data_IF_128364063429
#
_entry.id   IF_128364063429
#
_cell.length_a   1.000
_cell.length_b   1.000
_cell.length_c   1.000
_cell.angle_alpha   90.00
_cell.angle_beta   90.00
_cell.angle_gamma   90.00
#
_symmetry.space_group_name_H-M   'P 1'
#
loop_
_entity.id
_entity.type
_entity.pdbx_description
1 polymer ?
#
# COMPACT_ATOMS: atom_id res chain seq x y z
N UNK A 1 -41.75 -36.82 20.74
CA UNK A 1 -41.72 -37.96 20.17
C UNK A 1 -42.94 -38.14 19.56
N UNK A 2 -44.11 -37.85 18.69
CA UNK A 2 -45.28 -37.79 17.69
C UNK A 2 -44.86 -37.22 16.18
N UNK A 3 -44.63 -38.08 15.42
CA UNK A 3 -45.58 -38.33 14.36
C UNK A 3 -46.55 -37.45 14.07
N UNK A 4 -45.62 -37.51 12.16
CA UNK A 4 -46.16 -38.03 11.13
C UNK A 4 -47.25 -36.78 10.19
N UNK A 5 -47.06 -36.76 8.68
CA UNK A 5 -47.87 -36.96 7.64
C UNK A 5 -48.90 -35.86 7.41
N UNK A 6 -48.62 -35.89 5.83
CA UNK A 6 -49.41 -35.39 4.94
C UNK A 6 -51.00 -34.36 4.93
N UNK A 7 -50.92 -33.66 3.46
CA UNK A 7 -51.71 -32.88 3.06
C UNK A 7 -52.83 -33.70 2.80
N UNK A 8 -53.85 -33.09 2.24
CA UNK A 8 -55.04 -33.49 1.44
C UNK A 8 -55.50 -32.51 0.46
N UNK A 9 -55.82 -33.00 -0.64
CA UNK A 9 -55.86 -31.98 -1.62
C UNK A 9 -57.39 -31.34 -1.97
N UNK A 10 -57.43 -30.44 -2.07
CA UNK A 10 -59.26 -30.05 -2.72
C UNK A 10 -59.33 -29.60 -4.46
N UNK A 11 -60.32 -29.91 -4.70
CA UNK A 11 -60.62 -30.11 -6.30
C UNK A 11 -62.06 -29.01 -7.32
N UNK A 12 -61.61 -28.62 -7.92
CA UNK A 12 -62.92 -28.19 -9.03
C UNK A 12 -64.04 -26.78 -8.15
N UNK A 13 -64.86 -26.13 -9.08
CA UNK A 13 -64.53 -25.31 -10.52
C UNK A 13 -65.80 -24.48 -10.36
N UNK A 14 -65.65 -23.36 -10.50
CA UNK A 14 -66.69 -22.67 -11.04
C UNK A 14 -66.28 -21.95 -12.32
N UNK A 15 -67.41 -21.66 -13.22
CA UNK A 15 -67.44 -21.32 -14.49
C UNK A 15 -67.67 -19.35 -14.69
N UNK A 16 -67.29 -19.21 -15.03
CA UNK A 16 -67.49 -17.71 -15.84
C UNK A 16 -67.08 -17.25 -17.53
N UNK A 17 -67.92 -17.74 -18.46
CA UNK A 17 -67.75 -17.04 -19.89
C UNK A 17 -68.19 -16.19 -19.88
N UNK A 18 -67.22 -15.27 -21.27
CA UNK A 18 -67.70 -13.90 -22.02
C UNK A 18 -66.71 -14.20 -23.19
N UNK A 19 -67.17 -13.97 -24.11
CA UNK A 19 -66.64 -13.80 -25.41
C UNK A 19 -66.24 -12.11 -25.49
N UNK A 20 -64.65 -12.45 -26.52
CA UNK A 20 -64.96 -11.39 -27.36
C UNK A 20 -63.62 -10.74 -27.78
N UNK A 21 -63.05 -11.32 -29.17
CA UNK A 21 -62.28 -10.27 -29.77
C UNK A 21 -60.67 -9.60 -29.38
N UNK A 22 -59.83 -10.29 -29.78
CA UNK A 22 -58.45 -9.70 -30.25
C UNK A 22 -57.35 -10.23 -30.71
N UNK A 23 -56.65 -10.62 -31.81
CA UNK A 23 -55.47 -11.51 -31.82
C UNK A 23 -54.44 -10.00 -31.49
N UNK A 24 -53.55 -10.51 -30.89
CA UNK A 24 -52.10 -9.78 -30.84
C UNK A 24 -51.22 -10.62 -30.53
N UNK A 25 -50.61 -11.24 -31.33
CA UNK A 25 -49.50 -12.36 -30.43
C UNK A 25 -47.90 -11.18 -29.70
N UNK A 26 -47.59 -11.68 -28.50
CA UNK A 26 -47.03 -11.01 -28.04
C UNK A 26 -45.17 -10.71 -29.12
N UNK A 27 -45.46 -9.87 -29.50
CA UNK A 27 -43.87 -9.29 -30.16
C UNK A 27 -42.68 -9.81 -28.97
N UNK A 28 -41.97 -11.12 -30.90
CA UNK A 28 -41.18 -11.54 -29.71
C UNK A 28 -39.83 -10.92 -29.43
N UNK A 29 -39.38 -10.41 -28.65
CA UNK A 29 -37.92 -9.67 -28.73
C UNK A 29 -36.67 -10.04 -29.02
N UNK A 30 -36.38 -9.55 -30.31
CA UNK A 30 -35.13 -9.99 -30.66
C UNK A 30 -34.02 -10.66 -29.45
N UNK A 31 -34.16 -11.53 -29.55
CA UNK A 31 -32.73 -12.29 -28.87
C UNK A 31 -31.51 -11.72 -29.46
N UNK A 32 -30.94 -10.30 -28.90
CA UNK A 32 -29.45 -10.01 -28.93
C UNK A 32 -28.63 -11.02 -28.84
N UNK A 33 -28.67 -11.84 -29.61
CA UNK A 33 -27.78 -13.10 -29.75
C UNK A 33 -26.30 -12.77 -30.27
N UNK A 34 -25.32 -11.29 -29.33
CA UNK A 34 -24.28 -11.26 -29.54
C UNK A 34 -23.12 -12.32 -28.91
N UNK A 35 -23.36 -13.49 -29.76
CA UNK A 35 -22.05 -14.26 -29.47
C UNK A 35 -21.07 -13.48 -29.42
N UNK A 36 -20.26 -13.45 -27.99
CA UNK A 36 -18.98 -12.82 -27.51
C UNK A 36 -18.48 -14.05 -27.63
N UNK A 37 -17.42 -14.38 -28.80
CA UNK A 37 -16.62 -15.31 -28.83
C UNK A 37 -15.88 -15.66 -27.38
N UNK A 38 -15.55 -16.98 -26.68
CA UNK A 38 -15.26 -16.91 -25.47
C UNK A 38 -14.03 -16.60 -24.98
N UNK A 39 -12.89 -16.26 -26.63
CA UNK A 39 -11.93 -16.11 -26.15
C UNK A 39 -11.46 -14.57 -25.74
N UNK A 40 -12.87 -13.91 -26.72
CA UNK A 40 -12.87 -12.48 -26.26
C UNK A 40 -13.11 -11.99 -24.76
N UNK A 41 -14.68 -12.87 -24.19
CA UNK A 41 -14.82 -12.91 -22.88
C UNK A 41 -13.89 -12.98 -22.29
N UNK A 42 -12.63 -13.60 -22.48
CA UNK A 42 -11.60 -14.46 -21.10
C UNK A 42 -10.27 -13.57 -21.89
N UNK A 43 -9.80 -12.88 -22.94
CA UNK A 43 -9.33 -11.30 -23.20
C UNK A 43 -9.74 -10.30 -22.55
N UNK A 44 -11.11 -10.31 -22.29
CA UNK A 44 -11.79 -9.02 -21.75
C UNK A 44 -11.55 -8.69 -20.37
N UNK A 45 -12.05 -10.32 -20.06
CA UNK A 45 -12.07 -10.15 -18.59
C UNK A 45 -10.21 -10.19 -18.09
N UNK A 46 -9.47 -10.61 -18.72
CA UNK A 46 -8.12 -10.78 -18.59
C UNK A 46 -7.54 -9.51 -18.47
N UNK A 47 -7.89 -8.65 -19.74
CA UNK A 47 -7.70 -7.01 -19.82
C UNK A 47 -8.13 -6.47 -18.69
N UNK A 48 -9.56 -6.35 -18.34
CA UNK A 48 -10.04 -6.36 -16.98
C UNK A 48 -9.58 -6.39 -15.50
N UNK A 49 -9.15 -7.53 -15.37
CA UNK A 49 -7.89 -7.87 -14.49
C UNK A 49 -6.52 -7.52 -14.14
N UNK A 50 -5.78 -6.93 -15.37
CA UNK A 50 -4.60 -6.32 -15.84
C UNK A 50 -5.13 -4.98 -15.37
N UNK A 51 -6.33 -4.56 -15.69
CA UNK A 51 -6.43 -3.21 -15.15
C UNK A 51 -6.65 -2.61 -14.14
N UNK A 52 -7.33 -3.63 -13.57
CA UNK A 52 -7.55 -3.45 -11.37
C UNK A 52 -6.12 -3.84 -11.10
N UNK A 53 -5.20 -4.48 -11.77
CA UNK A 53 -3.60 -4.05 -11.44
C UNK A 53 -2.98 -3.38 -11.63
N UNK A 54 -3.51 -2.52 -11.98
CA UNK A 54 -2.63 -1.15 -12.59
C UNK A 54 -1.19 -0.89 -11.91
N UNK A 55 -1.33 -0.92 -10.81
CA UNK A 55 0.13 -0.18 -10.02
C UNK A 55 0.96 -1.29 -10.06
N UNK A 56 1.12 -2.52 -10.25
CA UNK A 56 2.17 -3.62 -10.30
C UNK A 56 2.38 -3.75 -11.80
N UNK A 57 1.26 -2.80 -12.56
CA UNK A 57 2.34 -2.95 -13.97
C UNK A 57 2.74 -1.66 -14.29
N UNK A 58 2.24 -0.23 -13.51
CA UNK A 58 2.85 0.75 -13.40
C UNK A 58 4.14 0.89 -13.15
N UNK A 59 4.33 -0.21 -11.58
CA UNK A 59 6.13 -0.43 -10.87
C UNK A 59 6.73 -0.88 -12.06
N UNK A 60 6.24 -2.09 -12.90
CA UNK A 60 7.04 -3.00 -13.66
C UNK A 60 7.90 -1.92 -15.01
N UNK A 61 6.73 -1.30 -15.71
CA UNK A 61 6.97 -0.01 -16.38
C UNK A 61 8.18 1.06 -16.04
N UNK A 62 7.68 1.82 -14.85
CA UNK A 62 8.61 2.22 -14.42
C UNK A 62 9.68 2.25 -14.07
N UNK A 63 9.90 0.35 -13.58
CA UNK A 63 11.47 0.23 -13.21
C UNK A 63 12.06 0.13 -15.11
N UNK A 64 11.83 -0.28 -16.05
CA UNK A 64 11.83 -0.34 -17.21
C UNK A 64 12.67 1.16 -17.86
N UNK A 65 11.73 2.13 -16.99
CA UNK A 65 12.16 3.13 -17.56
C UNK A 65 13.25 3.83 -16.77
N UNK A 66 13.20 3.72 -15.68
CA UNK A 66 14.60 3.48 -15.14
C UNK A 66 15.55 3.61 -15.72
N UNK A 67 15.74 2.20 -15.80
CA UNK A 67 16.60 1.35 -16.53
C UNK A 67 17.08 2.10 -17.88
N UNK A 68 16.23 2.40 -18.75
CA UNK A 68 16.59 2.73 -20.10
C UNK A 68 16.81 4.21 -20.30
N UNK A 69 16.11 4.73 -18.44
CA UNK A 69 16.76 6.51 -18.95
C UNK A 69 16.94 7.16 -17.38
N UNK A 70 17.86 6.31 -16.95
CA UNK A 70 18.41 6.68 -15.55
C UNK A 70 18.85 8.26 -15.35
N UNK A 71 19.32 9.14 -15.95
CA UNK A 71 19.63 10.38 -16.20
C UNK A 71 18.37 11.70 -15.88
N UNK A 72 17.39 11.02 -15.81
CA UNK A 72 15.97 11.85 -15.96
C UNK A 72 15.55 12.35 -14.28
N UNK A 73 15.70 11.24 -13.56
CA UNK A 73 15.21 11.23 -12.02
C UNK A 73 16.46 10.68 -11.07
N UNK A 74 17.87 10.63 -11.93
CA UNK A 74 19.61 11.03 -11.35
C UNK A 74 19.30 12.86 -10.78
N UNK A 75 19.62 12.31 -9.06
CA UNK A 75 20.37 13.78 -8.27
C UNK A 75 20.62 14.73 -9.42
N UNK A 76 20.54 15.98 -9.53
CA UNK A 76 20.74 16.70 -10.10
C UNK A 76 20.58 16.67 -11.42
N UNK A 77 19.72 15.93 -12.15
CA UNK A 77 18.76 15.44 -13.42
C UNK A 77 17.95 16.45 -13.88
N UNK A 78 17.37 16.28 -14.46
CA UNK A 78 16.64 17.09 -15.61
C UNK A 78 15.23 17.48 -14.60
N UNK A 79 14.31 16.87 -13.41
CA UNK A 79 13.74 16.77 -12.75
C UNK A 79 14.30 17.16 -11.70
N UNK A 80 15.65 17.27 -11.24
CA UNK A 80 16.12 17.90 -9.36
C UNK A 80 15.46 16.44 -8.72
N UNK A 81 15.54 15.34 -8.88
CA UNK A 81 14.28 14.28 -7.99
C UNK A 81 14.64 14.26 -6.69
N UNK A 82 15.47 14.84 -6.20
CA UNK A 82 16.08 15.95 -4.46
C UNK A 82 14.93 16.71 -4.18
N UNK A 83 14.43 17.59 -4.96
CA UNK A 83 13.57 18.45 -4.75
C UNK A 83 12.25 18.24 -5.02
N UNK A 84 12.12 17.89 -6.52
CA UNK A 84 10.54 17.50 -7.48
C UNK A 84 10.04 16.45 -6.52
N UNK A 85 10.60 15.46 -6.17
CA UNK A 85 10.51 13.87 -6.08
C UNK A 85 10.43 13.66 -4.61
N UNK A 86 11.87 13.78 -3.79
CA UNK A 86 11.62 13.61 -2.12
C UNK A 86 10.87 14.58 -1.68
N UNK A 87 11.05 15.52 -2.41
CA UNK A 87 9.91 17.07 -1.61
C UNK A 87 8.50 17.23 -1.80
N UNK A 88 8.79 17.11 -3.14
CA UNK A 88 7.40 17.84 -3.73
C UNK A 88 6.46 16.62 -4.06
N UNK A 89 6.83 15.17 -4.81
CA UNK A 89 5.88 14.50 -4.78
C UNK A 89 5.52 13.76 -3.64
N UNK A 90 6.49 13.81 -2.53
CA UNK A 90 5.94 13.07 -1.66
C UNK A 90 4.96 13.97 -0.72
N UNK A 91 5.57 15.51 -0.88
CA UNK A 91 4.37 16.21 0.30
C UNK A 91 3.08 16.43 -0.33
N UNK A 92 3.03 16.05 -1.88
CA UNK A 92 1.49 15.82 -2.55
C UNK A 92 1.11 14.62 -1.96
N UNK A 93 1.38 13.47 -1.96
CA UNK A 93 1.03 12.47 -1.70
C UNK A 93 0.24 11.93 -0.32
N UNK A 94 1.31 13.09 1.06
CA UNK A 94 0.48 13.11 2.06
C UNK A 94 -0.60 13.93 2.41
N UNK A 95 -0.78 15.43 1.31
CA UNK A 95 -1.66 16.20 1.51
C UNK A 95 -2.63 15.31 0.83
N UNK A 96 -2.53 14.59 0.23
CA UNK A 96 -4.26 13.84 -0.52
C UNK A 96 -4.25 12.92 0.57
N UNK A 97 -3.20 12.53 0.97
CA UNK A 97 -3.30 11.06 2.63
C UNK A 97 -4.21 12.14 3.38
N UNK A 98 -3.60 12.96 3.67
CA UNK A 98 -4.30 14.05 5.00
C UNK A 98 -6.09 14.48 4.44
N UNK A 99 -6.49 14.72 3.45
CA UNK A 99 -7.40 14.99 2.46
C UNK A 99 -8.22 13.96 2.96
N UNK A 100 -7.64 12.57 2.49
CA UNK A 100 -8.56 11.49 2.10
C UNK A 100 -9.14 10.70 3.43
N UNK A 101 -8.48 11.06 4.38
CA UNK A 101 -8.76 10.23 5.96
C UNK A 101 -9.24 11.08 6.71
N UNK A 102 -10.25 10.80 7.55
CA UNK A 102 -11.40 11.60 8.60
C UNK A 102 -10.14 11.97 9.83
N UNK A 103 -10.11 13.17 10.39
CA UNK A 103 -9.33 13.33 11.28
C UNK A 103 -9.79 12.57 12.80
N UNK A 104 -11.16 12.78 12.59
CA UNK A 104 -11.75 11.70 14.30
C UNK A 104 -11.36 10.29 14.31
N UNK A 105 -10.77 9.70 12.84
CA UNK A 105 -10.77 8.28 12.66
C UNK A 105 -8.94 8.20 12.76
N UNK A 106 -8.38 9.31 12.08
CA UNK A 106 -7.13 9.28 12.99
C UNK A 106 -6.59 8.80 14.04
N UNK A 107 -7.45 10.21 14.62
CA UNK A 107 -7.36 10.02 16.48
C UNK A 107 -7.79 9.21 17.10
N UNK A 108 -8.81 8.17 16.61
CA UNK A 108 -9.35 6.96 17.31
C UNK A 108 -7.69 6.22 17.51
N UNK A 109 -7.40 5.69 16.32
CA UNK A 109 -6.23 4.94 15.69
C UNK A 109 -4.80 5.20 16.41
N UNK A 110 -4.62 6.98 16.63
CA UNK A 110 -3.43 7.15 16.93
C UNK A 110 -3.75 6.92 18.67
N UNK A 111 -4.91 6.80 19.59
CA UNK A 111 -4.93 6.23 20.99
C UNK A 111 -4.88 4.87 20.99
N UNK A 112 -4.70 3.91 19.60
CA UNK A 112 -5.00 2.64 19.94
C UNK A 112 -3.70 1.43 20.12
N UNK A 113 -2.84 2.29 21.47
CA UNK A 113 -1.30 2.07 22.09
C UNK A 113 -1.08 0.42 21.82
N UNK A 114 -2.50 -0.78 21.61
CA UNK A 114 -2.35 -1.89 21.42
C UNK A 114 -1.89 -2.32 20.16
N UNK A 115 -2.70 -1.48 19.09
CA UNK A 115 -2.06 -1.77 17.60
C UNK A 115 -1.01 -1.43 17.46
N UNK A 116 -0.37 -0.17 18.66
CA UNK A 116 1.14 0.24 17.78
C UNK A 116 1.84 -1.02 18.30
N UNK A 117 1.90 -0.98 19.71
CA UNK A 117 2.90 -1.98 19.74
C UNK A 117 3.14 -3.32 19.20
N UNK A 118 1.77 -3.59 18.78
CA UNK A 118 1.79 -4.88 18.17
C UNK A 118 2.24 -4.92 16.62
N UNK A 119 2.13 -3.81 15.91
CA UNK A 119 2.63 -3.36 14.33
C UNK A 119 4.12 -3.40 14.24
N UNK A 120 4.64 -2.41 15.94
CA UNK A 120 5.72 -2.05 15.84
C UNK A 120 6.70 -3.40 16.18
N UNK A 121 6.44 -4.00 16.77
CA UNK A 121 6.90 -5.57 17.74
C UNK A 121 7.14 -6.25 15.96
N UNK A 122 6.17 -6.35 15.73
CA UNK A 122 5.86 -7.03 14.46
C UNK A 122 7.59 -6.59 13.39
N UNK A 123 7.41 -5.28 13.14
CA UNK A 123 8.08 -3.91 12.27
C UNK A 123 9.54 -4.18 12.55
N UNK A 124 10.21 -4.19 13.97
CA UNK A 124 11.56 -3.53 14.41
C UNK A 124 11.95 -5.06 15.39
N UNK A 125 10.95 -6.29 15.28
CA UNK A 125 11.58 -7.08 16.29
C UNK A 125 11.49 -8.41 15.42
N UNK A 126 9.90 -8.77 15.03
CA UNK A 126 10.07 -10.43 14.26
C UNK A 126 10.81 -10.19 13.17
N UNK A 127 10.39 -9.04 12.19
CA UNK A 127 11.37 -9.22 11.15
C UNK A 127 12.97 -8.88 11.18
N UNK A 128 13.24 -8.67 11.95
CA UNK A 128 15.02 -8.16 11.97
C UNK A 128 15.64 -9.84 12.83
N UNK A 129 14.55 -10.10 13.99
CA UNK A 129 15.03 -11.41 14.67
C UNK A 129 14.98 -12.44 13.18
N UNK A 130 13.78 -12.57 12.64
CA UNK A 130 13.43 -13.35 11.50
C UNK A 130 15.00 -13.07 10.32
N UNK A 131 15.05 -12.38 9.72
CA UNK A 131 16.31 -11.72 8.92
C UNK A 131 17.89 -11.88 9.46
N UNK A 132 17.80 -12.08 10.82
CA UNK A 132 19.20 -12.61 11.60
C UNK A 132 19.04 -13.92 11.78
N UNK A 133 17.93 -14.67 11.71
CA UNK A 133 18.13 -16.49 12.15
C UNK A 133 18.59 -16.66 10.77
N UNK A 134 18.29 -15.90 9.42
CA UNK A 134 18.13 -16.71 8.00
C UNK A 134 19.39 -16.12 7.52
N UNK A 135 20.00 -15.25 8.62
CA UNK A 135 21.90 -14.62 7.65
C UNK A 135 22.81 -15.92 8.66
N UNK A 136 22.39 -15.96 10.12
CA UNK A 136 22.78 -16.84 10.60
C UNK A 136 22.90 -18.15 9.48
N UNK A 137 21.87 -18.87 9.23
CA UNK A 137 21.62 -19.96 8.66
C UNK A 137 22.39 -20.09 7.29
N UNK A 138 22.88 -18.95 6.84
CA UNK A 138 23.78 -18.61 5.17
C UNK A 138 25.02 -18.66 5.99
N UNK A 139 25.11 -17.75 6.81
CA UNK A 139 26.82 -18.22 7.57
C UNK A 139 27.12 -19.33 8.19
N UNK A 140 26.40 -20.38 8.36
CA UNK A 140 26.63 -21.74 9.21
C UNK A 140 26.73 -22.54 8.17
N UNK A 141 26.11 -22.26 6.54
CA UNK A 141 26.04 -23.22 5.69
C UNK A 141 26.91 -22.86 4.55
N UNK A 142 27.64 -21.82 4.79
CA UNK A 142 28.75 -21.22 3.57
C UNK A 142 30.06 -21.09 4.08
N UNK A 143 30.10 -22.60 3.93
CA UNK A 143 32.00 -22.90 4.76
C UNK A 143 32.69 -22.28 3.83
N UNK A 144 32.40 -22.27 2.44
CA UNK A 144 32.86 -21.74 1.04
C UNK A 144 33.40 -20.50 1.26
N UNK A 145 32.63 -19.53 2.01
CA UNK A 145 32.39 -18.31 1.88
C UNK A 145 32.17 -17.44 0.45
N UNK A 146 31.20 -18.55 -0.12
CA UNK A 146 30.73 -17.67 -1.29
C UNK A 146 30.08 -16.27 -1.31
N UNK A 147 29.59 -16.40 -0.50
CA UNK A 147 28.60 -15.14 -0.63
C UNK A 147 29.56 -14.33 0.34
N UNK A 148 29.24 -12.81 -0.23
CA UNK A 148 30.05 -11.17 0.40
C UNK A 148 29.15 -11.09 1.41
N UNK A 149 29.90 -11.32 2.66
CA UNK A 149 29.63 -10.36 3.90
C UNK A 149 28.95 -9.21 3.62
N UNK A 150 29.21 -8.48 2.96
CA UNK A 150 28.54 -6.96 2.56
C UNK A 150 27.18 -7.13 2.43
N UNK A 151 26.42 -8.32 1.38
CA UNK A 151 25.09 -8.83 1.45
C UNK A 151 24.59 -9.04 2.49
N UNK A 152 25.08 -9.70 3.15
CA UNK A 152 24.76 -10.22 4.67
C UNK A 152 24.24 -9.40 6.06
N UNK A 153 25.08 -8.13 5.55
CA UNK A 153 24.78 -6.52 6.01
C UNK A 153 23.56 -5.74 5.62
N UNK A 154 23.77 -6.12 4.58
CA UNK A 154 22.67 -4.91 3.87
C UNK A 154 20.79 -6.00 4.07
N UNK A 155 21.30 -6.96 3.94
CA UNK A 155 19.66 -7.64 4.49
C UNK A 155 19.29 -7.30 5.94
N UNK A 156 20.43 -7.43 7.21
CA UNK A 156 20.26 -6.90 7.88
C UNK A 156 19.42 -5.39 8.12
N UNK A 157 20.56 -5.02 7.41
CA UNK A 157 20.16 -3.22 7.49
C UNK A 157 18.44 -2.90 6.85
N UNK A 158 17.79 -3.59 6.03
CA UNK A 158 17.27 -3.94 4.87
C UNK A 158 15.82 -3.71 6.05
N UNK A 159 16.28 -5.07 6.46
CA UNK A 159 15.30 -5.52 7.60
C UNK A 159 14.49 -4.62 8.49
N UNK A 160 15.88 -3.79 9.15
CA UNK A 160 15.53 -2.72 10.58
C UNK A 160 15.58 -1.47 10.11
N UNK A 161 15.42 -1.47 8.77
CA UNK A 161 14.58 -0.10 8.31
C UNK A 161 13.10 0.19 8.55
N UNK A 162 12.76 1.44 8.59
CA UNK A 162 11.09 1.63 8.89
C UNK A 162 10.91 1.75 7.30
N UNK A 163 9.11 1.08 7.46
CA UNK A 163 9.10 0.68 5.71
C UNK A 163 8.29 2.26 5.09
N UNK A 164 8.03 1.78 4.00
CA UNK A 164 7.00 2.76 2.99
C UNK A 164 5.92 3.32 3.54
N UNK A 165 6.06 4.42 3.66
CA UNK A 165 4.67 5.26 4.07
C UNK A 165 3.58 4.86 3.02
N UNK A 166 3.73 5.80 1.93
CA UNK A 166 2.50 5.46 0.68
C UNK A 166 2.34 4.41 0.19
N UNK A 167 3.15 3.59 -0.09
CA UNK A 167 3.11 2.15 -0.43
C UNK A 167 2.15 1.36 0.55
N UNK A 168 2.56 1.76 1.63
CA UNK A 168 1.81 0.85 2.47
C UNK A 168 0.19 0.80 2.83
N UNK A 169 0.04 2.46 2.97
CA UNK A 169 -1.06 3.00 2.59
C UNK A 169 -1.96 2.47 1.86
N UNK A 170 -1.42 2.24 -0.09
CA UNK A 170 -2.23 2.26 -0.47
C UNK A 170 -2.77 0.65 -0.87
N UNK A 171 -1.71 -0.39 -0.19
CA UNK A 171 -1.68 -1.57 -0.46
C UNK A 171 -2.53 -1.98 0.75
N UNK A 172 -2.72 -1.21 1.94
CA UNK A 172 -3.63 -1.62 2.81
C UNK A 172 -4.84 -1.59 2.38
N UNK A 173 -5.25 -0.51 1.84
CA UNK A 173 -6.66 0.18 1.11
C UNK A 173 -7.23 -0.69 0.13
N UNK A 174 -5.90 -0.93 -1.16
CA UNK A 174 -6.29 -2.05 -2.23
C UNK A 174 -6.91 -3.92 -1.39
N UNK A 175 -6.27 -3.93 -0.18
CA UNK A 175 -6.65 -4.88 1.04
C UNK A 175 -8.09 -5.29 1.74
N UNK A 176 -8.94 -4.01 1.39
CA UNK A 176 -9.71 -3.49 1.89
C UNK A 176 -9.97 -3.69 3.65
N UNK A 177 -8.66 -3.30 4.01
CA UNK A 177 -7.92 -2.67 5.45
C UNK A 177 -7.95 -1.22 6.23
N UNK A 178 -7.81 -1.04 7.05
CA UNK A 178 -7.71 0.08 7.57
C UNK A 178 -6.73 0.98 7.00
N UNK A 179 -7.42 2.37 6.13
CA UNK A 179 -6.14 3.23 5.59
C UNK A 179 -5.56 4.18 6.91
N UNK A 180 -6.41 4.89 8.00
CA UNK A 180 -6.30 5.42 8.81
C UNK A 180 -4.73 5.27 10.02
N UNK A 181 -5.55 3.44 10.01
CA UNK A 181 -4.25 2.86 11.25
C UNK A 181 -3.30 2.30 10.41
N UNK A 182 -3.17 2.24 9.27
CA UNK A 182 -1.79 1.95 8.56
C UNK A 182 -1.48 3.15 8.36
N UNK A 183 -1.37 4.66 8.33
CA UNK A 183 -0.98 5.63 8.14
C UNK A 183 -0.32 6.21 9.50
N UNK A 184 -1.16 6.17 10.82
CA UNK A 184 -0.34 6.24 11.84
C UNK A 184 1.11 5.44 12.50
N UNK A 185 0.53 4.04 11.89
CA UNK A 185 1.64 2.97 12.14
C UNK A 185 2.88 3.20 11.58
N UNK A 186 2.73 3.61 10.31
CA UNK A 186 3.85 3.71 9.46
C UNK A 186 4.76 4.79 9.89
N UNK A 187 3.37 6.63 10.31
CA UNK A 187 4.05 7.12 10.67
C UNK A 187 5.27 7.36 11.76
N UNK A 188 4.43 6.39 12.78
CA UNK A 188 5.26 6.27 14.36
C UNK A 188 6.76 5.64 14.06
N UNK A 189 6.43 4.62 12.69
CA UNK A 189 7.38 3.61 12.17
C UNK A 189 8.62 4.39 12.18
N UNK A 190 8.64 5.62 11.10
CA UNK A 190 8.98 6.31 10.50
C UNK A 190 10.12 7.38 11.46
N UNK A 191 9.37 7.77 12.53
CA UNK A 191 9.68 8.51 13.27
C UNK A 191 11.05 7.22 14.37
N UNK A 192 10.42 6.57 14.57
CA UNK A 192 11.13 5.39 15.28
C UNK A 192 12.14 4.94 14.77
N UNK A 193 12.35 4.81 13.66
CA UNK A 193 13.30 3.74 12.87
C UNK A 193 14.35 4.23 12.48
N UNK A 194 15.01 5.65 12.32
CA UNK A 194 15.99 5.93 12.01
C UNK A 194 16.94 6.24 13.28
N UNK A 195 16.19 5.83 14.70
CA UNK A 195 16.77 5.84 16.10
C UNK A 195 17.35 4.49 16.68
N UNK A 196 16.31 3.51 16.15
CA UNK A 196 16.00 2.26 15.88
C UNK A 196 16.96 1.60 15.13
N UNK A 197 17.06 1.24 14.04
CA UNK A 197 17.75 0.80 12.58
C UNK A 197 18.96 0.96 12.86
N UNK A 198 19.97 1.89 13.16
CA UNK A 198 21.32 1.87 13.30
C UNK A 198 21.37 0.82 14.48
N UNK A 199 21.63 0.85 15.56
CA UNK A 199 21.09 0.45 16.89
C UNK A 199 21.14 -0.87 16.84
N UNK A 200 20.09 -1.58 15.74
CA UNK A 200 19.48 -2.80 15.47
C UNK A 200 20.63 -3.59 14.97
N UNK A 201 20.49 -3.07 13.80
CA UNK A 201 21.72 -3.26 13.09
C UNK A 201 22.87 -4.02 13.52
N UNK A 202 23.97 -2.93 14.38
CA UNK A 202 24.66 -3.07 14.72
C UNK A 202 24.78 -4.23 15.64
N UNK A 203 23.75 -4.45 16.74
CA UNK A 203 23.15 -5.71 17.46
C UNK A 203 23.39 -7.07 17.30
N UNK A 204 22.75 -6.76 15.94
CA UNK A 204 22.42 -8.15 15.09
C UNK A 204 23.31 -8.75 14.02
N UNK A 205 24.84 -7.59 13.77
CA UNK A 205 25.78 -8.09 13.47
C UNK A 205 25.93 -9.63 13.93
N UNK A 206 26.36 -10.62 12.91
CA UNK A 206 27.31 -11.64 13.35
C UNK A 206 28.90 -11.20 14.17
N UNK A 207 29.45 -11.85 15.32
CA UNK A 207 30.21 -11.17 15.91
C UNK A 207 31.60 -11.83 15.65
N UNK A 208 31.54 -12.56 14.73
CA UNK A 208 32.51 -12.43 14.04
C UNK A 208 33.61 -12.07 13.26
N UNK A 209 35.01 -11.69 12.80
CA UNK A 209 36.05 -10.70 12.56
C UNK A 209 35.39 -10.45 11.47
N UNK A 210 34.87 -10.74 10.84
CA UNK A 210 34.87 -10.53 8.93
C UNK A 210 33.44 -8.99 9.05
N UNK A 211 32.92 -9.51 10.46
CA UNK A 211 32.00 -7.87 9.93
C UNK A 211 32.60 -6.92 10.97
N UNK A 212 33.91 -7.16 11.37
CA UNK A 212 34.33 -6.48 12.53
C UNK A 212 34.94 -4.52 11.83
N UNK A 213 34.43 -4.29 10.43
CA UNK A 213 34.30 -3.18 10.00
C UNK A 213 33.08 -2.40 9.99
N UNK A 214 32.06 -3.11 9.93
CA UNK A 214 30.51 -2.84 10.08
C UNK A 214 30.02 -2.43 11.67
N UNK A 215 31.20 -3.27 13.01
CA UNK A 215 30.63 -2.52 14.09
C UNK A 215 31.06 -1.02 14.62
N UNK A 216 32.31 -0.34 14.04
CA UNK A 216 32.47 0.79 14.23
C UNK A 216 31.72 2.07 13.28
N UNK A 217 30.29 2.04 13.22
CA UNK A 217 29.86 3.11 12.96
C UNK A 217 30.23 4.86 14.48
N UNK A 218 31.22 4.46 13.72
CA UNK A 218 31.45 6.21 15.20
C UNK A 218 31.23 7.23 14.20
N UNK A 219 30.57 7.51 12.94
CA UNK A 219 30.07 8.78 12.74
C UNK A 219 29.53 10.01 12.92
N UNK A 220 29.56 11.19 12.92
CA UNK A 220 28.43 11.75 13.55
C UNK A 220 27.13 12.07 13.01
N UNK A 221 26.25 11.22 13.74
CA UNK A 221 24.70 10.73 13.54
C UNK A 221 24.12 12.25 13.52
N UNK A 222 24.89 13.04 13.91
CA UNK A 222 23.83 14.06 14.37
C UNK A 222 23.06 14.50 13.11
N UNK A 223 24.22 15.04 11.86
CA UNK A 223 23.99 15.63 10.45
C UNK A 223 23.07 14.56 9.62
N UNK A 224 23.09 13.31 10.09
CA UNK A 224 22.00 12.49 9.71
C UNK A 224 20.71 12.64 10.20
N UNK A 225 20.32 12.28 11.74
CA UNK A 225 19.24 12.47 12.37
C UNK A 225 18.93 13.86 11.58
N UNK A 226 19.36 14.96 11.83
CA UNK A 226 18.46 16.44 11.33
C UNK A 226 18.04 16.10 10.05
N UNK A 227 18.72 15.68 9.16
CA UNK A 227 18.50 15.55 7.38
C UNK A 227 17.00 14.62 7.52
N UNK A 228 17.01 13.53 7.64
CA UNK A 228 15.90 12.55 8.24
C UNK A 228 14.51 12.83 8.82
N UNK A 229 14.88 13.84 9.93
CA UNK A 229 14.30 14.31 10.52
C UNK A 229 13.42 15.97 9.84
N UNK A 230 14.46 16.29 9.27
CA UNK A 230 13.83 17.46 8.43
C UNK A 230 13.30 16.93 7.22
N UNK A 231 13.40 16.35 6.26
CA UNK A 231 12.62 15.58 5.41
C UNK A 231 11.44 14.81 5.81
N UNK A 232 11.08 14.74 6.88
CA UNK A 232 10.00 13.72 7.55
C UNK A 232 9.03 15.12 7.95
N UNK A 233 9.88 16.09 8.26
CA UNK A 233 9.00 17.04 8.98
C UNK A 233 8.52 18.08 8.09
N UNK A 234 8.93 17.96 6.51
CA UNK A 234 9.03 19.16 5.63
C UNK A 234 8.01 18.00 4.62
N UNK A 235 8.37 17.49 4.42
CA UNK A 235 7.66 16.15 3.30
C UNK A 235 6.52 15.44 3.81
N UNK A 236 6.63 15.26 5.02
CA UNK A 236 5.61 13.89 5.47
C UNK A 236 4.76 14.73 6.55
N UNK A 237 4.86 15.04 7.53
CA UNK A 237 3.84 15.85 8.92
C UNK A 237 3.84 17.08 8.27
N UNK A 238 4.19 17.57 7.70
CA UNK A 238 3.51 19.39 7.39
C UNK A 238 2.80 19.29 6.38
N UNK A 239 3.07 18.66 5.21
CA UNK A 239 1.48 18.42 4.41
C UNK A 239 0.55 17.61 4.52
N UNK A 240 0.91 16.55 5.51
CA UNK A 240 -0.44 15.77 6.34
C UNK A 240 -1.12 16.34 7.23
N UNK A 241 -0.42 17.43 8.09
CA UNK A 241 -1.01 18.42 9.24
C UNK A 241 -1.94 19.42 8.13
N UNK A 242 -1.10 20.25 7.00
CA UNK A 242 -2.20 21.01 6.13
C UNK A 242 -3.26 20.07 5.78
N UNK A 243 -3.44 18.85 5.27
CA UNK A 243 -4.30 18.27 4.58
C UNK A 243 -5.25 17.92 5.67
N UNK A 244 -4.84 17.41 6.63
CA UNK A 244 -5.73 17.46 7.67
C UNK A 244 -6.37 18.75 8.10
N UNK A 245 -6.23 19.73 8.03
CA UNK A 245 -6.98 20.62 9.12
C UNK A 245 -7.36 21.51 7.72
N UNK A 246 -7.01 21.54 6.07
CA UNK A 246 -8.22 21.86 5.31
C UNK A 246 -9.30 20.62 5.17
N UNK A 247 -9.07 19.88 5.43
CA UNK A 247 -10.13 18.66 5.50
C UNK A 247 -11.06 19.09 7.01
N UNK A 248 -10.47 19.42 7.85
CA UNK A 248 -11.67 19.83 9.58
C UNK A 248 -12.10 21.52 9.12
N UNK A 249 -11.54 22.46 8.03
CA UNK A 249 -12.56 23.57 7.81
C UNK A 249 -13.67 23.71 6.93
N UNK A 250 -12.94 22.38 5.79
CA UNK A 250 -14.01 22.06 4.68
C UNK A 250 -14.59 20.76 4.63
N UNK A 251 -15.37 19.72 5.14
CA UNK A 251 -15.13 18.57 4.83
C UNK A 251 -16.16 18.43 3.82
N UNK A 252 -17.38 18.73 3.56
CA UNK A 252 -18.07 18.84 2.51
C UNK A 252 -17.31 19.20 0.98
N UNK A 253 -16.63 20.04 1.06
CA UNK A 253 -15.77 20.53 -0.28
C UNK A 253 -14.78 19.65 -0.42
N UNK A 254 -14.24 19.26 0.09
CA UNK A 254 -12.96 18.14 0.01
C UNK A 254 -13.61 16.91 0.09
N UNK A 255 -14.62 16.59 0.24
CA UNK A 255 -14.91 15.26 -0.27
C UNK A 255 -15.83 15.59 -1.47
N UNK A 256 -16.26 16.38 -2.18
CA UNK A 256 -16.54 16.73 -3.41
C UNK A 256 -15.50 16.78 -4.17
N UNK A 257 -14.97 17.22 -4.04
CA UNK A 257 -13.08 17.76 -4.31
C UNK A 257 -12.26 16.45 -4.73
N UNK A 258 -12.19 15.74 -4.00
CA UNK A 258 -11.69 14.10 -3.66
C UNK A 258 -12.21 13.41 -4.87
N UNK A 259 -13.70 13.15 -5.03
CA UNK A 259 -14.77 12.64 -6.04
C UNK A 259 -14.31 13.14 -7.20
N UNK A 260 -14.67 14.04 -7.40
CA UNK A 260 -14.53 15.17 -8.78
C UNK A 260 -13.41 14.67 -9.49
N UNK A 261 -12.16 15.09 -8.76
CA UNK A 261 -10.84 14.99 -9.46
C UNK A 261 -9.57 13.79 -9.07
N UNK A 262 -10.28 12.76 -8.34
CA UNK A 262 -10.09 11.15 -8.15
C UNK A 262 -8.50 11.42 -8.06
N UNK A 263 -8.47 12.49 -6.68
CA UNK A 263 -7.10 13.06 -6.38
C UNK A 263 -6.28 11.51 -5.43
N UNK A 264 -7.01 10.44 -5.32
CA UNK A 264 -5.90 9.39 -4.99
C UNK A 264 -5.74 8.40 -5.77
N UNK A 265 -5.64 8.65 -7.24
CA UNK A 265 -5.30 8.08 -8.52
C UNK A 265 -3.57 9.32 -8.63
N UNK A 266 -3.55 10.68 -8.30
CA UNK A 266 -2.32 11.13 -8.38
C UNK A 266 -1.42 10.75 -7.39
N UNK A 267 -1.73 10.43 -5.91
CA UNK A 267 -0.89 10.09 -5.15
C UNK A 267 -0.33 8.81 -5.63
N UNK A 268 -1.37 7.81 -6.31
CA UNK A 268 -0.51 6.96 -6.67
C UNK A 268 0.50 6.79 -8.05
N UNK A 269 -0.21 7.77 -8.82
CA UNK A 269 1.03 8.46 -10.04
C UNK A 269 2.11 8.93 -8.94
N UNK A 270 2.44 9.64 -7.95
CA UNK A 270 3.07 10.27 -7.43
C UNK A 270 4.22 9.16 -7.04
N UNK A 271 3.63 8.09 -6.58
CA UNK A 271 4.31 6.89 -6.16
C UNK A 271 5.12 6.48 -6.87
N UNK A 272 4.47 6.28 -7.81
CA UNK A 272 4.92 5.42 -9.28
C UNK A 272 6.05 6.26 -9.60
N UNK A 273 6.10 7.65 -9.67
CA UNK A 273 7.31 9.20 -9.90
C UNK A 273 8.45 8.43 -8.50
N UNK A 274 8.02 7.80 -7.62
CA UNK A 274 8.79 7.75 -6.71
C UNK A 274 10.03 6.94 -6.74
N UNK A 275 9.23 5.78 -7.32
CA UNK A 275 10.04 4.68 -7.59
C UNK A 275 11.17 4.56 -8.80
N UNK A 276 10.97 5.66 -9.80
CA UNK A 276 11.76 5.67 -10.92
C UNK A 276 12.65 6.80 -10.47
#
# INVERSE_FOLDING_TARGET
MKTTSRRPPVTATTTASREGSSGEQPNTAPEDRFSTHPLIAHLKTAALFLLSQWMIIGIGVVCLLAYFFPHVAAHGGVIRSEYSILYGAVAVIFLISGLSISGKKLLVHAGNWRLHCLVQGVSFALCPVTMYAFVQAINAGDTAEKIDRVVLVGFLLTACIPTTIASNVVMTRAADGDEAAALVEVLLGNVFGPVISPAFTVALLPKDGSFDMWKNVSGDLNEMYRNVFKLLGLSVYLPLAIGQLVRWMWPEVIMRAMQRWRLNKIGTFCLLLLIW
#
